data_IF_000344308363
#
_entry.id   IF_000344308363
#
_cell.length_a   1.000
_cell.length_b   1.000
_cell.length_c   1.000
_cell.angle_alpha   90.00
_cell.angle_beta   90.00
_cell.angle_gamma   90.00
#
_symmetry.space_group_name_H-M   'P 1'
#
loop_
_entity.id
_entity.type
_entity.pdbx_description
1 polymer ?
#
# COMPACT_ATOMS: atom_id res chain seq x y z
N UNK A 1 19.57 -17.05 61.68
CA UNK A 1 18.86 -16.11 61.52
C UNK A 1 19.77 -14.88 60.60
N UNK A 2 21.05 -14.94 59.92
CA UNK A 2 21.93 -13.96 59.37
C UNK A 2 21.77 -14.45 58.04
N UNK A 3 21.69 -16.23 57.52
CA UNK A 3 21.55 -16.45 56.38
C UNK A 3 20.36 -16.66 55.44
N UNK A 4 19.23 -16.80 56.10
CA UNK A 4 17.64 -16.52 55.70
C UNK A 4 17.93 -15.09 55.22
N UNK A 5 18.36 -14.22 55.86
CA UNK A 5 18.11 -12.69 55.23
C UNK A 5 18.37 -11.96 54.12
N UNK A 6 19.93 -12.91 54.09
CA UNK A 6 20.75 -12.76 52.82
C UNK A 6 20.01 -13.51 51.27
N UNK A 7 19.50 -14.23 51.32
CA UNK A 7 19.10 -15.49 50.59
C UNK A 7 17.98 -14.30 50.11
N UNK A 8 16.73 -14.17 51.05
CA UNK A 8 15.87 -13.15 50.51
C UNK A 8 16.20 -12.01 49.55
N UNK A 9 16.93 -11.52 49.91
CA UNK A 9 17.78 -9.77 49.56
C UNK A 9 18.17 -10.57 47.98
N UNK A 10 18.85 -11.69 47.70
CA UNK A 10 19.21 -11.96 46.55
C UNK A 10 17.92 -11.94 45.92
N UNK A 11 17.06 -12.81 46.35
CA UNK A 11 16.10 -13.13 45.19
C UNK A 11 15.31 -11.86 45.16
N UNK A 12 14.99 -11.47 45.67
CA UNK A 12 14.37 -9.97 45.85
C UNK A 12 14.93 -9.16 44.55
N UNK A 13 16.67 -9.14 44.72
CA UNK A 13 17.33 -8.52 43.37
C UNK A 13 17.16 -8.98 42.28
N UNK A 14 16.97 -10.64 41.89
CA UNK A 14 17.05 -11.12 40.41
C UNK A 14 15.72 -11.02 40.07
N UNK A 15 14.42 -10.82 40.70
CA UNK A 15 13.10 -10.29 40.44
C UNK A 15 12.84 -8.89 39.73
N UNK A 16 13.68 -7.73 40.19
CA UNK A 16 13.50 -6.27 39.83
C UNK A 16 14.59 -6.07 38.42
N UNK A 17 15.09 -7.53 38.16
CA UNK A 17 15.93 -7.13 36.57
C UNK A 17 14.99 -7.38 35.57
N UNK A 18 14.20 -8.30 35.82
CA UNK A 18 13.18 -8.85 34.74
C UNK A 18 12.46 -7.54 34.61
N UNK A 19 11.84 -6.53 34.84
CA UNK A 19 11.13 -5.77 34.90
C UNK A 19 11.58 -4.76 34.13
N UNK A 20 13.10 -4.12 33.96
CA UNK A 20 13.53 -3.21 33.40
C UNK A 20 13.64 -3.40 31.49
N UNK A 21 13.47 -4.68 31.00
CA UNK A 21 13.49 -5.35 29.73
C UNK A 21 12.00 -4.53 28.60
N UNK A 22 11.06 -4.60 29.95
CA UNK A 22 9.79 -4.75 28.76
C UNK A 22 9.67 -3.64 28.67
N UNK A 23 10.35 -2.32 29.41
CA UNK A 23 9.89 -1.02 29.47
C UNK A 23 10.66 -0.33 28.33
N UNK A 24 11.72 -0.92 27.89
CA UNK A 24 12.73 -0.68 27.07
C UNK A 24 12.54 -0.80 25.86
N UNK A 25 11.86 -2.04 25.00
CA UNK A 25 10.93 -2.32 23.84
C UNK A 25 9.72 -1.71 23.77
N UNK A 26 8.98 -1.11 24.80
CA UNK A 26 7.93 -0.35 24.70
C UNK A 26 8.41 1.04 24.02
N UNK A 27 9.16 1.49 24.91
CA UNK A 27 9.89 2.76 24.86
C UNK A 27 10.60 3.14 23.03
N UNK A 28 11.28 1.79 22.84
CA UNK A 28 11.57 1.82 21.28
C UNK A 28 10.59 1.50 20.41
N UNK A 29 9.57 0.93 20.72
CA UNK A 29 8.21 0.79 19.19
C UNK A 29 7.69 1.85 19.68
N UNK A 30 7.61 2.90 20.64
CA UNK A 30 6.82 4.01 20.81
C UNK A 30 7.25 5.10 19.81
N UNK A 31 8.97 5.38 19.23
CA UNK A 31 9.39 5.79 18.78
C UNK A 31 9.31 5.78 17.37
N UNK A 32 9.43 4.09 17.11
CA UNK A 32 9.71 4.23 15.64
C UNK A 32 8.04 4.15 15.32
N UNK A 33 7.59 3.69 15.72
CA UNK A 33 6.09 4.35 15.48
C UNK A 33 5.88 5.59 15.74
N UNK A 34 6.36 6.19 16.17
CA UNK A 34 5.59 7.64 15.77
C UNK A 34 6.71 8.09 14.90
N UNK A 35 7.43 7.69 14.40
CA UNK A 35 8.48 8.10 13.00
C UNK A 35 7.31 7.79 11.82
N UNK A 36 7.26 6.28 11.74
CA UNK A 36 6.90 5.67 11.11
C UNK A 36 4.88 6.51 10.58
N UNK A 37 4.39 6.37 11.55
CA UNK A 37 3.14 7.47 10.97
C UNK A 37 3.45 8.61 10.79
N UNK A 38 4.29 9.54 11.34
CA UNK A 38 4.63 10.60 10.56
C UNK A 38 5.07 11.12 9.04
N UNK A 39 5.26 9.70 8.71
CA UNK A 39 5.31 9.41 7.08
C UNK A 39 3.92 9.69 6.62
N UNK A 40 2.82 9.62 7.04
CA UNK A 40 1.52 9.61 6.50
C UNK A 40 1.16 8.34 5.85
N UNK A 41 2.18 8.10 4.65
CA UNK A 41 2.15 6.82 3.64
C UNK A 41 3.17 5.83 3.63
N UNK A 42 3.29 4.82 3.62
CA UNK A 42 4.18 4.11 3.50
C UNK A 42 4.17 3.15 1.93
N UNK A 43 4.96 4.07 1.02
CA UNK A 43 4.84 3.50 -0.66
C UNK A 43 5.77 2.27 -0.83
N UNK A 44 5.30 0.80 -0.94
CA UNK A 44 5.72 -0.32 -0.53
C UNK A 44 6.28 -1.27 -2.14
N UNK A 45 5.61 -0.51 -3.09
CA UNK A 45 5.56 -0.99 -4.72
C UNK A 45 5.35 0.32 -5.36
N UNK A 46 6.15 0.03 -6.87
CA UNK A 46 5.70 0.86 -7.90
C UNK A 46 5.54 -0.09 -9.43
N UNK A 47 4.35 0.17 -9.57
CA UNK A 47 4.57 -0.43 -11.28
C UNK A 47 4.37 0.49 -12.44
N UNK A 48 5.28 0.24 -13.37
CA UNK A 48 5.30 0.51 -14.48
C UNK A 48 4.52 0.15 -15.80
N UNK A 49 2.67 0.14 -15.86
CA UNK A 49 2.25 -0.34 -16.87
C UNK A 49 2.30 0.32 -18.16
N UNK A 50 2.20 -0.28 -19.01
CA UNK A 50 1.77 0.17 -20.50
C UNK A 50 0.45 -0.60 -21.01
N UNK A 51 -0.56 0.13 -21.44
CA UNK A 51 -2.16 -0.61 -21.77
C UNK A 51 -2.40 0.24 -23.46
N UNK A 52 -2.84 -0.42 -23.95
CA UNK A 52 -3.52 -0.25 -25.30
C UNK A 52 -4.91 0.50 -25.50
N UNK A 53 -5.14 1.62 -25.33
CA UNK A 53 -6.62 2.11 -25.31
C UNK A 53 -7.32 1.81 -26.66
N UNK A 54 -8.43 1.41 -27.00
CA UNK A 54 -8.72 0.98 -28.18
C UNK A 54 -10.31 1.57 -28.15
N UNK A 55 -10.65 2.42 -29.44
CA UNK A 55 -11.88 2.70 -29.38
C UNK A 55 -12.33 3.13 -31.18
N UNK A 56 -13.46 2.36 -31.53
CA UNK A 56 -13.87 1.98 -32.84
C UNK A 56 -15.32 2.30 -32.63
N UNK A 57 -15.68 3.19 -33.31
CA UNK A 57 -16.95 4.10 -33.84
C UNK A 57 -17.77 3.14 -35.37
N UNK A 58 -18.18 2.37 -34.94
CA UNK A 58 -19.30 2.00 -36.32
C UNK A 58 -20.44 2.12 -36.19
N UNK A 59 -21.11 3.22 -36.25
CA UNK A 59 -22.28 3.40 -36.13
C UNK A 59 -23.19 3.38 -37.48
N UNK A 60 -23.92 2.11 -37.56
CA UNK A 60 -24.85 1.74 -38.68
C UNK A 60 -25.81 3.17 -39.45
N UNK A 61 -25.82 4.04 -38.66
CA UNK A 61 -26.68 5.23 -39.29
C UNK A 61 -25.50 6.32 -40.62
N UNK A 62 -24.34 6.27 -39.71
CA UNK A 62 -23.03 6.98 -40.20
C UNK A 62 -22.20 6.67 -41.69
N UNK A 63 -22.03 6.75 -42.48
CA UNK A 63 -20.98 6.31 -43.45
C UNK A 63 -19.54 6.47 -42.88
N UNK A 64 -18.97 5.30 -43.11
CA UNK A 64 -17.75 5.04 -42.27
C UNK A 64 -17.25 4.73 -41.14
N UNK A 65 -16.19 4.44 -40.97
CA UNK A 65 -15.73 4.09 -39.83
C UNK A 65 -14.45 4.73 -39.30
N UNK A 66 -14.41 5.45 -37.85
CA UNK A 66 -13.30 5.59 -36.98
C UNK A 66 -12.90 4.76 -36.05
N UNK A 67 -11.44 4.58 -36.54
CA UNK A 67 -10.28 3.85 -35.04
C UNK A 67 -9.79 4.64 -34.74
N UNK A 68 -9.00 4.24 -33.66
CA UNK A 68 -8.23 5.23 -32.66
C UNK A 68 -7.00 4.36 -31.52
N UNK A 69 -6.32 4.24 -31.84
CA UNK A 69 -4.71 3.22 -30.27
C UNK A 69 -4.34 4.42 -29.87
N UNK A 70 -4.50 4.77 -28.99
CA UNK A 70 -3.48 5.13 -28.04
C UNK A 70 -2.60 3.96 -27.07
N UNK A 71 -1.40 3.78 -27.04
CA UNK A 71 0.00 3.25 -26.00
C UNK A 71 -0.26 4.23 -24.92
N UNK A 72 -0.69 4.10 -23.56
CA UNK A 72 -0.58 5.02 -22.63
C UNK A 72 0.59 4.14 -21.71
N UNK A 73 1.93 4.77 -21.39
CA UNK A 73 2.15 4.43 -20.13
C UNK A 73 2.13 4.95 -18.26
N UNK A 74 1.84 4.30 -17.63
CA UNK A 74 1.53 5.09 -16.74
C UNK A 74 1.90 4.34 -15.51
N UNK A 75 2.66 5.33 -14.40
CA UNK A 75 2.82 4.49 -13.02
C UNK A 75 2.47 4.57 -12.02
N UNK A 76 2.09 3.11 -10.89
CA UNK A 76 1.45 3.41 -9.82
C UNK A 76 1.97 2.59 -8.82
N UNK A 77 1.70 3.99 -7.78
CA UNK A 77 2.13 3.33 -6.71
C UNK A 77 0.86 2.91 -5.72
N UNK A 78 1.30 1.38 -4.77
CA UNK A 78 0.84 1.01 -3.93
C UNK A 78 1.52 0.78 -2.80
N UNK A 79 -0.05 1.12 -1.52
CA UNK A 79 1.36 0.92 -0.23
C UNK A 79 -0.09 1.34 0.81
N UNK A 80 0.46 1.68 2.11
CA UNK A 80 -0.40 1.70 3.05
C UNK A 80 -0.83 3.14 3.51
N UNK A 81 -1.50 3.43 3.62
CA UNK A 81 -2.17 4.78 4.34
C UNK A 81 -2.03 4.93 5.52
N UNK A 82 -1.19 5.53 6.03
CA UNK A 82 -0.82 5.30 7.81
C UNK A 82 -1.49 6.49 8.37
N UNK A 83 -2.77 7.59 7.80
CA UNK A 83 -3.06 8.75 8.82
C UNK A 83 -3.94 8.39 9.85
N UNK A 84 -4.64 7.20 9.92
CA UNK A 84 -5.40 6.61 10.68
C UNK A 84 -4.85 5.76 11.40
N UNK A 85 -3.86 5.53 11.04
CA UNK A 85 -2.51 4.45 12.14
C UNK A 85 -1.83 4.89 13.45
N UNK A 86 -2.03 4.13 14.08
CA UNK A 86 -1.73 4.37 15.58
C UNK A 86 -1.21 3.15 16.55
N UNK A 87 -0.66 3.70 17.68
CA UNK A 87 -0.17 2.83 18.40
C UNK A 87 -1.03 1.86 19.00
N UNK A 88 -2.74 2.30 19.02
CA UNK A 88 -3.62 1.51 19.29
C UNK A 88 -3.62 0.35 18.43
N UNK A 89 -3.29 0.35 17.21
CA UNK A 89 -2.69 -1.07 16.13
C UNK A 89 -1.81 -1.84 16.18
N UNK A 90 -1.42 -1.26 17.28
CA UNK A 90 0.08 -2.21 18.15
C UNK A 90 -0.50 -2.84 19.45
N UNK A 91 -0.08 -4.05 19.58
CA UNK A 91 -0.53 -5.10 20.86
C UNK A 91 0.86 -5.51 20.98
N UNK A 92 1.61 -5.52 22.49
CA UNK A 92 2.65 -6.30 22.91
C UNK A 92 1.75 -7.05 23.82
N UNK A 93 2.40 -8.59 23.81
CA UNK A 93 1.84 -9.62 24.85
C UNK A 93 3.43 -10.64 25.68
N UNK A 94 3.04 -11.74 25.94
CA UNK A 94 4.06 -12.50 26.63
C UNK A 94 5.36 -11.64 26.84
N UNK A 95 4.82 -10.92 28.44
CA UNK A 95 5.75 -10.26 29.11
C UNK A 95 6.86 -9.22 28.20
N UNK A 96 6.19 -8.77 26.89
CA UNK A 96 6.96 -8.01 26.18
C UNK A 96 7.74 -8.45 25.26
N UNK A 97 7.71 -9.74 24.82
CA UNK A 97 8.51 -10.91 23.53
C UNK A 97 7.74 -10.64 22.51
N UNK A 98 6.13 -10.61 22.14
CA UNK A 98 5.77 -10.79 21.49
C UNK A 98 4.90 -9.26 20.74
N UNK A 99 5.09 -8.85 19.55
CA UNK A 99 3.84 -7.91 19.52
C UNK A 99 3.41 -8.39 18.09
N UNK A 100 2.16 -7.93 18.16
CA UNK A 100 1.26 -7.91 16.87
C UNK A 100 0.61 -6.75 16.52
N UNK A 101 0.71 -6.08 15.25
CA UNK A 101 0.53 -5.21 14.56
C UNK A 101 -0.58 -5.19 13.39
N UNK A 102 -1.17 -4.34 13.21
CA UNK A 102 -2.77 -4.48 12.96
C UNK A 102 -2.35 -3.32 11.60
N UNK A 103 -2.65 -3.44 10.19
CA UNK A 103 -2.17 -2.06 9.63
C UNK A 103 -3.72 -2.07 8.71
N UNK A 104 -3.29 -0.80 7.79
CA UNK A 104 -4.69 -0.47 7.38
C UNK A 104 -4.72 -1.41 5.94
N UNK A 105 -5.43 -1.90 5.19
CA UNK A 105 -5.51 -2.39 3.86
C UNK A 105 -4.63 -1.76 2.43
N UNK A 106 -3.59 -2.25 1.73
CA UNK A 106 -3.01 -1.33 0.65
C UNK A 106 -4.10 -1.22 -0.15
N UNK A 107 -3.63 0.75 -0.44
CA UNK A 107 -4.17 0.97 -1.84
C UNK A 107 -3.42 2.07 -2.77
N UNK A 108 -4.01 2.12 -4.16
CA UNK A 108 -3.21 2.81 -4.71
C UNK A 108 -2.88 4.20 -3.96
N UNK A 109 -1.70 5.02 -3.71
CA UNK A 109 -1.52 6.36 -3.33
C UNK A 109 -1.13 7.04 -4.18
N UNK A 110 -0.78 6.95 -5.40
CA UNK A 110 -0.23 7.77 -6.50
C UNK A 110 -0.23 6.98 -8.29
N UNK A 111 -1.18 7.70 -8.70
CA UNK A 111 -1.32 7.35 -10.19
C UNK A 111 -0.76 8.14 -11.15
N UNK A 112 -0.19 8.56 -11.88
CA UNK A 112 0.46 9.23 -12.83
C UNK A 112 0.68 8.67 -14.40
N UNK A 113 -0.04 9.38 -15.00
CA UNK A 113 -0.09 8.78 -16.95
C UNK A 113 0.23 10.49 -17.44
N UNK A 114 1.40 10.42 -17.50
CA UNK A 114 2.15 11.79 -18.13
C UNK A 114 1.40 11.76 -19.62
N UNK A 115 1.21 13.25 -20.19
CA UNK A 115 1.07 13.53 -21.17
C UNK A 115 2.24 13.19 -22.47
N UNK A 116 3.29 12.74 -22.26
CA UNK A 116 4.22 12.41 -22.85
C UNK A 116 4.64 10.82 -23.22
N UNK A 117 3.95 10.07 -22.34
CA UNK A 117 4.03 8.73 -22.00
C UNK A 117 2.16 8.42 -22.62
N UNK A 118 1.98 9.37 -23.33
CA UNK A 118 0.45 8.79 -24.14
C UNK A 118 1.04 9.19 -25.68
N UNK A 119 0.90 8.11 -26.58
CA UNK A 119 0.95 7.80 -27.88
C UNK A 119 -0.04 7.22 -28.87
N UNK A 120 -0.05 7.86 -29.70
CA UNK A 120 -1.12 7.86 -31.16
C UNK A 120 -0.58 6.34 -31.95
N UNK A 121 -0.53 5.09 -31.18
CA UNK A 121 -0.39 4.39 -32.35
C UNK A 121 -0.98 4.03 -33.61
N UNK A 122 -2.01 4.10 -34.30
CA UNK A 122 -3.10 4.05 -34.89
C UNK A 122 -4.51 4.74 -34.99
N UNK A 123 -4.50 5.43 -36.07
CA UNK A 123 -5.77 5.87 -36.44
C UNK A 123 -6.14 6.03 -37.82
N UNK A 124 -7.89 5.22 -38.36
CA UNK A 124 -8.44 5.33 -39.50
C UNK A 124 -9.29 5.51 -39.52
N UNK A 125 -9.55 6.72 -40.49
CA UNK A 125 -11.18 7.66 -40.71
C UNK A 125 -11.60 7.05 -42.36
N UNK A 126 -11.96 6.56 -42.33
CA UNK A 126 -13.08 6.31 -43.57
C UNK A 126 -14.40 7.20 -43.59
N UNK A 127 -14.95 6.78 -44.89
CA UNK A 127 -16.21 7.58 -45.62
C UNK A 127 -16.16 8.81 -45.16
N UNK A 128 -17.07 9.96 -44.94
CA UNK A 128 -17.89 11.20 -44.60
C UNK A 128 -17.36 11.38 -43.04
N UNK A 129 -16.66 10.61 -42.53
CA UNK A 129 -16.29 10.77 -41.11
C UNK A 129 -14.95 11.74 -40.46
N UNK A 130 -15.72 12.48 -39.41
CA UNK A 130 -14.15 13.77 -39.03
C UNK A 130 -13.43 12.50 -37.93
N UNK A 131 -12.16 13.33 -37.94
CA UNK A 131 -11.32 12.56 -36.71
C UNK A 131 -12.18 12.84 -35.79
N UNK A 132 -11.52 11.76 -34.88
CA UNK A 132 -12.13 12.08 -33.09
C UNK A 132 -11.80 13.62 -32.61
N UNK A 133 -12.65 14.66 -31.94
CA UNK A 133 -12.03 15.52 -31.53
C UNK A 133 -10.87 15.81 -30.00
N UNK A 134 -10.76 16.69 -29.38
CA UNK A 134 -9.97 17.00 -28.69
C UNK A 134 -11.26 16.26 -27.09
N UNK A 135 -12.06 16.40 -27.35
CA UNK A 135 -13.33 15.92 -26.18
C UNK A 135 -13.31 14.41 -26.18
N UNK A 136 -13.73 14.08 -27.08
CA UNK A 136 -13.66 12.32 -27.64
C UNK A 136 -12.72 11.74 -27.11
N UNK A 137 -10.74 12.26 -27.68
CA UNK A 137 -9.84 12.11 -27.20
C UNK A 137 -9.46 11.82 -25.22
N UNK A 138 -9.95 12.94 -25.03
CA UNK A 138 -10.29 13.15 -23.37
C UNK A 138 -11.02 12.04 -22.48
N UNK A 139 -12.03 11.71 -23.13
CA UNK A 139 -12.86 11.04 -22.72
C UNK A 139 -12.18 9.28 -22.93
N UNK A 140 -11.59 9.31 -24.21
CA UNK A 140 -11.29 7.49 -24.31
C UNK A 140 -9.96 7.80 -23.08
N UNK A 141 -9.20 8.72 -23.24
CA UNK A 141 -7.71 8.56 -21.52
C UNK A 141 -8.43 8.30 -20.63
N UNK A 142 -9.84 9.13 -20.00
CA UNK A 142 -10.30 8.81 -18.47
C UNK A 142 -10.69 7.27 -18.81
N UNK A 143 -11.49 6.86 -19.86
CA UNK A 143 -11.44 5.20 -19.53
C UNK A 143 -10.48 4.49 -19.47
N UNK A 144 -9.24 4.45 -20.45
CA UNK A 144 -7.93 3.85 -20.28
C UNK A 144 -7.77 4.12 -18.68
N UNK A 145 -7.35 4.79 -18.02
CA UNK A 145 -6.90 5.04 -16.40
C UNK A 145 -7.97 4.56 -16.03
N UNK A 146 -9.25 4.66 -15.92
CA UNK A 146 -9.99 3.27 -15.35
C UNK A 146 -9.95 2.63 -15.29
N UNK A 147 -9.72 1.76 -16.35
CA UNK A 147 -9.18 0.35 -16.43
C UNK A 147 -8.51 0.05 -16.25
N UNK A 148 -7.55 0.82 -16.05
CA UNK A 148 -5.89 0.65 -15.35
C UNK A 148 -6.41 0.18 -13.63
N UNK A 149 -6.70 1.13 -13.31
CA UNK A 149 -7.00 1.28 -11.74
C UNK A 149 -7.79 -0.22 -11.31
N UNK A 150 -9.05 -0.05 -12.56
CA UNK A 150 -9.57 -1.04 -12.08
C UNK A 150 -8.77 -2.36 -12.36
N UNK A 151 -8.53 -2.66 -13.04
CA UNK A 151 -7.56 -3.71 -13.26
C UNK A 151 -6.29 -4.16 -12.27
N UNK A 152 -5.72 -2.77 -11.50
CA UNK A 152 -4.66 -2.74 -10.09
C UNK A 152 -4.75 -4.16 -9.64
N UNK A 153 -5.98 -4.64 -8.86
CA UNK A 153 -6.43 -6.03 -8.23
C UNK A 153 -5.42 -7.55 -9.10
N UNK A 154 -6.19 -7.34 -10.60
CA UNK A 154 -5.52 -8.55 -10.63
C UNK A 154 -3.79 -8.52 -11.42
N UNK A 155 -3.82 -7.23 -11.46
CA UNK A 155 -1.97 -6.92 -11.52
C UNK A 155 -1.04 -7.80 -9.92
N UNK A 156 -1.83 -8.10 -9.50
CA UNK A 156 -1.23 -8.24 -7.90
C UNK A 156 -0.29 -7.60 -7.31
N UNK A 157 -0.59 -5.97 -7.66
CA UNK A 157 0.38 -4.76 -7.18
C UNK A 157 0.01 -4.36 -5.46
N UNK A 158 -1.95 -5.40 -5.05
CA UNK A 158 -1.87 -4.93 -3.81
C UNK A 158 -0.91 -6.21 -2.91
N UNK A 159 -1.39 -7.28 -3.26
CA UNK A 159 -0.83 -8.43 -2.84
C UNK A 159 1.01 -7.98 -2.48
N UNK A 160 1.34 -7.50 -3.26
CA UNK A 160 3.03 -6.99 -3.53
C UNK A 160 3.09 -6.18 -2.29
N UNK A 161 2.43 -5.11 -2.27
CA UNK A 161 2.33 -4.06 -1.48
C UNK A 161 2.43 -4.72 0.08
N UNK A 162 1.61 -5.42 0.08
CA UNK A 162 0.89 -6.68 1.55
C UNK A 162 2.67 -7.26 1.69
N UNK A 163 2.83 -7.37 0.84
CA UNK A 163 4.38 -8.49 1.48
C UNK A 163 5.42 -7.53 1.76
N UNK A 164 5.89 -6.45 0.89
CA UNK A 164 6.95 -5.60 1.43
C UNK A 164 6.70 -5.16 2.82
N UNK A 165 5.07 -4.49 3.31
CA UNK A 165 4.83 -4.04 4.08
C UNK A 165 5.14 -4.58 5.47
N UNK A 166 4.73 -6.21 5.24
CA UNK A 166 5.03 -7.43 5.87
C UNK A 166 6.36 -7.18 6.51
N UNK A 167 7.49 -7.18 5.79
CA UNK A 167 8.60 -7.08 5.59
C UNK A 167 9.11 -6.10 5.84
N UNK A 168 8.91 -4.95 5.78
CA UNK A 168 9.15 -3.40 6.56
C UNK A 168 9.07 -3.18 7.86
N UNK A 169 7.82 -3.87 8.20
CA UNK A 169 7.41 -4.05 9.76
C UNK A 169 8.09 -4.92 10.67
N UNK A 170 8.36 -6.03 10.00
CA UNK A 170 8.96 -7.33 10.89
C UNK A 170 10.25 -6.70 11.10
N UNK A 171 10.90 -6.03 10.04
CA UNK A 171 12.36 -5.94 10.23
C UNK A 171 12.68 -4.51 11.38
N UNK A 172 11.51 -3.57 11.15
CA UNK A 172 11.52 -2.39 12.11
C UNK A 172 11.07 -3.05 13.49
N UNK A 173 10.16 -4.20 13.75
CA UNK A 173 9.60 -4.69 15.15
C UNK A 173 10.52 -5.49 15.57
N UNK A 174 11.75 -5.82 14.88
CA UNK A 174 12.78 -7.04 15.05
C UNK A 174 14.33 -6.05 15.71
N UNK A 175 14.12 -4.82 15.10
CA UNK A 175 14.91 -4.30 15.71
C UNK A 175 14.92 -3.76 17.19
N UNK A 176 13.16 -2.88 17.34
CA UNK A 176 13.08 -2.97 18.71
C UNK A 176 12.85 -4.09 19.92
N UNK A 177 13.71 -5.39 19.46
CA UNK A 177 13.84 -6.43 20.69
C UNK A 177 13.25 -6.79 20.76
N UNK A 178 11.64 -7.43 19.41
CA UNK A 178 10.87 -8.90 19.77
C UNK A 178 11.47 -10.02 19.09
N UNK A 179 11.15 -10.67 19.55
CA UNK A 179 11.08 -12.06 19.17
C UNK A 179 10.62 -12.88 18.60
N UNK A 180 8.74 -12.12 18.91
CA UNK A 180 7.83 -12.49 17.97
C UNK A 180 6.92 -11.54 17.08
N UNK A 181 7.36 -11.56 15.81
CA UNK A 181 6.58 -10.46 15.35
C UNK A 181 5.13 -10.72 15.00
N UNK A 182 4.11 -10.54 14.58
CA UNK A 182 2.42 -10.89 13.92
C UNK A 182 1.85 -9.64 13.31
N UNK A 183 2.06 -9.43 11.97
CA UNK A 183 1.97 -8.56 11.13
C UNK A 183 0.88 -8.78 10.28
N UNK A 184 -0.50 -8.04 10.95
CA UNK A 184 -1.93 -8.69 10.36
C UNK A 184 -2.39 -7.07 9.52
N UNK A 185 -3.41 -7.43 8.56
CA UNK A 185 -4.28 -6.52 8.14
C UNK A 185 -5.41 -6.52 8.55
N UNK A 186 -5.89 -5.19 8.66
CA UNK A 186 -7.40 -4.52 8.98
C UNK A 186 -8.90 -5.77 7.79
N UNK A 187 -9.69 -5.84 8.08
CA UNK A 187 -10.62 -6.47 7.08
C UNK A 187 -10.88 -5.22 6.35
N UNK A 188 -11.32 -5.76 4.54
CA UNK A 188 -11.44 -4.78 3.93
C UNK A 188 -12.56 -4.10 4.42
N UNK A 189 -12.76 -2.70 4.48
CA UNK A 189 -14.36 -1.97 4.26
C UNK A 189 -15.43 -2.64 3.39
N UNK A 190 -16.17 -3.08 3.06
CA UNK A 190 -17.66 -3.47 2.49
C UNK A 190 -17.83 -1.53 1.84
N UNK A 191 -17.37 -1.47 0.55
CA UNK A 191 -17.92 0.04 0.07
C UNK A 191 -19.27 -0.22 0.17
N UNK A 192 -19.72 0.43 0.96
CA UNK A 192 -21.46 0.43 1.12
C UNK A 192 -21.74 1.38 -0.52
N UNK A 193 -21.94 0.00 -1.19
CA UNK A 193 -22.87 0.74 -2.48
C UNK A 193 -24.19 1.77 -1.88
#
# INVERSE_FOLDING_TARGET
MKFTSLFTISVMAVMLSLCSCSNEQEKKLDEAMDKTVACAELGTVEYTITKLIKANDNAFYKLGDRKIIFSCRTTMKAGIDLKDFSKKDAKISNGGKTVTITLPQPKVLSFNMAAEDIKLEYSKISGMRTDFNTDERNDLLKQGEKAILDDAENLGIFEDAKNNAKDFFKAMLANCGFENINVCFKEPEEEKK
#
